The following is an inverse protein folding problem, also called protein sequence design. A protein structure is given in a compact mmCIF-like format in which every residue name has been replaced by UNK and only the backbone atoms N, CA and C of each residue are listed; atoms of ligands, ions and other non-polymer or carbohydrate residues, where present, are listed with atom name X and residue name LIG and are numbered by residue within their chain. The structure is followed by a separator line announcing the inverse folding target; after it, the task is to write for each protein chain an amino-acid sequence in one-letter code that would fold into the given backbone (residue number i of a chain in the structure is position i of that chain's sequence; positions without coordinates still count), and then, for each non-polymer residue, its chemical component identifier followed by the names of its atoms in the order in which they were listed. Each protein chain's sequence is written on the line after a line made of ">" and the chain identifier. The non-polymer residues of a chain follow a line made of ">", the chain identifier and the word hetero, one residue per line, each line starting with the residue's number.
data_IF_765406729571
#
_entry.id   IF_765406729571
#
_cell.length_a   1.000
_cell.length_b   1.000
_cell.length_c   1.000
_cell.angle_alpha   90.00
_cell.angle_beta   90.00
_cell.angle_gamma   90.00
#
_symmetry.space_group_name_H-M   'P 1'
#
loop_
_entity.id
_entity.type
_entity.pdbx_description
1 polymer ?
#
# COMPACT_ATOMS: atom_id res chain seq x y z
N UNK A 1 -11.30 18.09 0.13
CA UNK A 1 -10.55 17.48 0.88
C UNK A 1 -10.73 18.19 2.56
N UNK A 2 -11.26 17.03 3.35
CA UNK A 2 -11.45 17.44 4.61
C UNK A 2 -9.41 17.85 5.30
N UNK A 3 -10.10 18.34 6.21
CA UNK A 3 -8.86 19.12 7.10
C UNK A 3 -8.10 17.99 7.99
N UNK A 4 -8.96 17.15 8.15
CA UNK A 4 -8.35 15.79 9.20
C UNK A 4 -8.18 14.78 8.25
N UNK A 5 -8.43 14.60 6.99
CA UNK A 5 -7.25 13.64 6.28
C UNK A 5 -5.82 14.19 5.81
N UNK A 6 -4.78 13.52 7.03
CA UNK A 6 -3.35 13.34 6.26
C UNK A 6 -3.36 13.22 4.95
N UNK A 7 -1.91 13.92 4.75
CA UNK A 7 -1.70 13.43 2.96
C UNK A 7 -0.34 13.14 3.49
N UNK A 8 0.50 11.89 2.26
CA UNK A 8 1.47 11.30 2.66
C UNK A 8 2.32 11.20 1.39
N UNK A 9 3.36 12.35 1.37
CA UNK A 9 4.08 11.60 -0.29
C UNK A 9 5.33 10.25 0.00
N UNK A 10 5.02 9.87 -0.77
CA UNK A 10 6.07 8.89 -1.40
C UNK A 10 7.32 9.53 -2.42
N UNK A 11 8.10 9.90 -2.39
CA UNK A 11 9.36 9.87 -3.34
C UNK A 11 9.68 8.80 -3.50
N UNK A 12 9.58 8.31 -4.97
CA UNK A 12 10.21 7.45 -5.93
C UNK A 12 11.22 7.18 -6.46
N UNK A 13 12.13 6.34 -7.14
CA UNK A 13 12.86 6.44 -8.21
C UNK A 13 12.23 7.07 -9.50
N UNK A 14 10.71 6.92 -9.43
CA UNK A 14 9.95 6.77 -10.84
C UNK A 14 9.47 8.18 -10.49
N UNK A 15 9.38 8.82 -9.60
CA UNK A 15 8.26 10.19 -9.15
C UNK A 15 7.99 9.72 -7.88
N UNK A 16 6.92 11.18 -7.71
CA UNK A 16 5.96 11.23 -6.43
C UNK A 16 4.98 10.85 -7.10
N UNK A 17 4.38 9.89 -5.45
CA UNK A 17 2.90 9.70 -5.59
C UNK A 17 2.59 9.99 -4.13
N UNK A 18 1.49 11.44 -4.49
CA UNK A 18 0.76 11.65 -2.76
C UNK A 18 -0.38 10.70 -2.76
N UNK A 19 -0.76 10.47 -1.45
CA UNK A 19 -2.20 9.51 -0.94
C UNK A 19 -2.60 11.09 -0.27
N UNK A 20 -3.44 10.46 -0.22
CA UNK A 20 -4.94 11.25 0.76
C UNK A 20 -5.20 10.43 1.68
N UNK A 21 -4.89 10.21 2.93
CA UNK A 21 -5.56 9.31 3.80
C UNK A 21 -6.84 9.46 4.67
N UNK A 22 -7.96 8.11 4.63
CA UNK A 22 -9.19 8.51 5.30
C UNK A 22 -9.16 8.18 6.77
N UNK A 23 -8.77 9.00 7.53
CA UNK A 23 -8.33 8.81 9.08
C UNK A 23 -10.08 8.94 10.03
N UNK A 24 -11.25 9.53 9.30
CA UNK A 24 -12.52 9.03 9.58
C UNK A 24 -12.67 7.35 9.39
N UNK A 25 -12.77 6.86 8.78
CA UNK A 25 -12.99 5.99 7.51
C UNK A 25 -12.23 4.76 8.42
N UNK A 26 -10.64 5.07 8.41
CA UNK A 26 -9.71 3.97 8.99
C UNK A 26 -8.69 4.12 10.25
N UNK A 27 -9.24 4.77 11.05
CA UNK A 27 -8.41 5.03 11.79
C UNK A 27 -7.02 4.65 12.20
N UNK A 28 -7.82 3.22 13.02
CA UNK A 28 -6.21 2.35 13.23
C UNK A 28 -5.23 1.93 12.29
N UNK A 29 -5.71 1.98 11.19
CA UNK A 29 -5.07 2.16 9.89
C UNK A 29 -4.17 3.14 9.34
N UNK A 30 -5.06 4.32 9.12
CA UNK A 30 -4.26 5.32 9.36
C UNK A 30 -2.90 5.65 10.07
N UNK A 31 -3.52 5.67 11.41
CA UNK A 31 -2.60 5.94 12.52
C UNK A 31 -1.60 4.88 12.51
N UNK A 32 -1.77 3.50 12.02
CA UNK A 32 -0.38 2.21 11.81
C UNK A 32 0.24 3.16 10.84
N UNK A 33 -0.03 3.02 9.65
CA UNK A 33 0.48 3.58 8.19
C UNK A 33 1.36 5.10 8.53
N UNK A 34 0.96 6.27 9.33
CA UNK A 34 1.57 7.31 9.67
C UNK A 34 3.10 7.13 10.28
N UNK A 35 2.75 6.02 11.52
CA UNK A 35 3.71 5.63 12.59
C UNK A 35 4.73 5.14 11.66
N UNK A 36 4.98 4.31 10.89
CA UNK A 36 5.41 3.65 9.89
C UNK A 36 6.05 4.70 9.12
N UNK A 37 5.32 5.61 8.72
CA UNK A 37 6.18 6.83 7.92
C UNK A 37 6.77 7.75 8.56
N UNK A 38 6.44 8.31 10.02
CA UNK A 38 7.39 9.01 10.90
C UNK A 38 8.27 8.22 11.87
N UNK A 39 8.47 6.91 11.61
CA UNK A 39 9.72 6.12 12.05
C UNK A 39 10.71 5.89 10.76
N UNK A 40 10.69 6.35 9.54
CA UNK A 40 11.56 6.15 8.63
C UNK A 40 11.67 4.61 7.94
N UNK A 41 10.17 3.97 8.27
CA UNK A 41 10.36 2.23 7.79
C UNK A 41 10.09 2.66 6.46
N UNK A 42 9.35 2.66 5.73
CA UNK A 42 9.38 3.21 4.41
C UNK A 42 10.27 3.63 3.18
N UNK A 43 11.19 4.40 3.86
CA UNK A 43 12.40 4.97 3.39
C UNK A 43 13.54 3.73 3.00
N UNK A 44 13.86 3.79 1.81
CA UNK A 44 14.65 2.72 1.12
C UNK A 44 13.80 1.14 1.20
N UNK A 45 12.57 1.34 1.07
CA UNK A 45 11.75 0.56 0.93
C UNK A 45 11.39 0.14 -0.92
N UNK A 46 11.17 -1.23 -1.07
CA UNK A 46 10.77 -1.47 -2.89
C UNK A 46 9.36 -1.75 -2.96
N UNK A 47 8.85 -1.54 -3.67
CA UNK A 47 7.63 -2.32 -4.49
C UNK A 47 8.18 -3.29 -5.28
N UNK A 48 7.62 -4.38 -3.69
CA UNK A 48 8.40 -5.73 -4.79
C UNK A 48 7.40 -6.75 -5.14
N UNK A 49 6.07 -6.54 -5.67
CA UNK A 49 4.86 -6.97 -6.45
C UNK A 49 4.49 -5.87 -7.62
N UNK A 50 4.86 -6.34 -8.97
CA UNK A 50 4.02 -5.44 -9.18
C UNK A 50 3.06 -6.52 -10.59
N UNK A 51 1.25 -6.41 -10.49
CA UNK A 51 1.05 -6.53 -11.24
C UNK A 51 0.31 -6.14 -12.23
N UNK A 52 0.60 -5.80 -13.46
CA UNK A 52 -0.15 -4.50 -14.43
C UNK A 52 -1.70 -4.54 -14.60
N UNK A 53 -2.48 -5.20 -14.20
CA UNK A 53 -3.81 -5.09 -14.52
C UNK A 53 -4.94 -5.39 -12.56
N UNK A 54 -3.71 -5.30 -11.53
CA UNK A 54 -4.12 -5.59 -10.48
C UNK A 54 -3.91 -4.15 -9.15
N UNK A 55 -2.09 -4.96 -9.34
CA UNK A 55 -1.98 -3.67 -8.41
C UNK A 55 -0.65 -3.39 -7.98
N UNK A 56 0.26 -2.38 -7.04
CA UNK A 56 1.57 -2.55 -7.15
C UNK A 56 1.58 -2.65 -5.51
N UNK A 57 2.43 -3.52 -4.98
CA UNK A 57 2.42 -3.64 -3.82
C UNK A 57 4.08 -3.42 -2.83
N UNK A 58 4.13 -2.60 -2.01
CA UNK A 58 5.16 -2.63 -1.20
C UNK A 58 5.54 -1.86 -0.04
N UNK A 59 6.61 -1.96 0.56
CA UNK A 59 6.70 -1.26 1.86
C UNK A 59 7.08 -2.27 2.85
N UNK A 60 7.52 -3.71 2.94
CA UNK A 60 7.88 -4.96 3.49
C UNK A 60 8.99 -5.24 3.29
N UNK A 61 10.17 -5.22 2.10
CA UNK A 61 11.35 -5.24 1.87
C UNK A 61 12.00 -3.88 1.32
N UNK A 62 13.66 -4.18 1.28
CA UNK A 62 14.32 -3.12 1.22
C UNK A 62 15.00 -3.78 0.02
N UNK A 63 16.30 -2.60 -0.65
CA UNK A 63 16.73 -2.64 -1.99
C UNK A 63 17.57 -4.28 -2.12
N UNK A 64 17.77 -5.12 -1.27
CA UNK A 64 18.31 -5.89 -0.78
C UNK A 64 17.60 -7.19 -0.40
N UNK A 65 15.77 -6.90 -1.05
CA UNK A 65 15.12 -7.85 -0.28
C UNK A 65 14.96 -8.62 0.49
N UNK A 66 15.88 -7.91 1.52
CA UNK A 66 15.40 -8.30 2.96
C UNK A 66 14.37 -7.36 3.68
N UNK A 67 13.30 -8.68 4.67
CA UNK A 67 12.17 -8.38 5.05
C UNK A 67 12.24 -7.60 6.11
N UNK A 68 11.67 -6.07 6.35
CA UNK A 68 11.79 -4.94 7.13
C UNK A 68 10.98 -5.77 8.37
N UNK A 69 11.71 -5.21 9.24
CA UNK A 69 10.89 -5.65 11.01
C UNK A 69 9.56 -4.42 11.17
N UNK A 70 8.59 -5.13 11.54
CA UNK A 70 7.24 -4.36 11.84
C UNK A 70 7.01 -4.12 12.97
N UNK A 71 6.20 -3.55 13.65
CA UNK A 71 5.43 -3.81 14.66
C UNK A 71 3.95 -4.72 14.88
N UNK A 72 3.35 -4.55 15.54
CA UNK A 72 2.08 -5.77 15.75
C UNK A 72 1.25 -5.61 14.90
N UNK A 73 0.51 -6.77 14.16
CA UNK A 73 -0.77 -6.08 13.51
C UNK A 73 -1.78 -5.54 13.76
N UNK A 74 -2.53 -5.11 13.01
CA UNK A 74 -3.68 -4.35 13.53
C UNK A 74 -5.22 -4.63 12.62
N UNK A 75 -6.02 -4.30 13.40
CA UNK A 75 -7.35 -4.83 13.01
C UNK A 75 -7.64 -4.63 11.93
N UNK A 76 -8.42 -5.45 10.97
CA UNK A 76 -9.09 -4.86 9.84
C UNK A 76 -10.61 -4.17 9.85
N UNK A 77 -9.97 -3.16 8.51
CA UNK A 77 -10.89 -1.88 8.84
C UNK A 77 -11.67 -2.06 7.77
N UNK A 78 -11.72 -2.95 6.79
CA UNK A 78 -12.26 -3.46 5.26
C UNK A 78 -13.78 -3.34 5.44
N UNK A 79 -14.48 -3.41 6.44
CA UNK A 79 -15.59 -3.32 6.82
C UNK A 79 -16.16 -1.47 6.67
N UNK A 80 -15.38 -0.86 6.58
CA UNK A 80 -15.73 0.51 6.84
C UNK A 80 -16.56 0.94 5.39
N UNK A 81 -16.54 0.08 4.33
CA UNK A 81 -17.29 1.18 3.25
C UNK A 81 -16.71 1.34 2.35
N UNK A 82 -14.93 1.86 2.07
CA UNK A 82 -14.66 1.84 1.18
C UNK A 82 -14.19 1.19 0.42
N UNK A 83 -14.06 0.74 -1.10
CA UNK A 83 -13.91 0.53 -1.66
C UNK A 83 -12.23 0.17 -2.77
N UNK A 84 -12.25 -1.19 -3.19
CA UNK A 84 -10.76 -1.52 -3.77
C UNK A 84 -11.04 -0.83 -5.56
N UNK A 85 -11.38 0.57 -5.60
CA UNK A 85 -11.38 0.77 -7.07
C UNK A 85 -9.53 1.55 -7.46
N UNK A 86 -9.86 1.72 -8.62
CA UNK A 86 -8.54 2.26 -9.40
C UNK A 86 -8.11 3.75 -8.40
N UNK A 87 -6.35 3.77 -7.89
CA UNK A 87 -6.23 4.68 -7.03
C UNK A 87 -6.25 4.59 -5.49
N UNK A 88 -7.14 3.18 -5.10
CA UNK A 88 -7.12 3.08 -3.77
C UNK A 88 -6.10 2.42 -3.35
N UNK A 89 -5.76 2.83 -1.90
CA UNK A 89 -4.65 2.57 -1.12
C UNK A 89 -4.98 1.39 -0.06
N UNK A 90 -4.63 0.15 0.00
CA UNK A 90 -5.29 -0.71 1.00
C UNK A 90 -3.91 -1.67 1.70
N UNK A 91 -4.52 -1.82 2.97
CA UNK A 91 -3.26 -2.59 3.66
C UNK A 91 -3.15 -4.17 2.93
N UNK A 92 -2.04 -4.82 2.48
CA UNK A 92 -1.21 -6.18 1.94
C UNK A 92 -2.05 -6.58 3.69
N UNK A 93 -2.18 -8.13 3.79
CA UNK A 93 -2.18 -8.97 4.87
C UNK A 93 -1.83 -10.28 4.72
N UNK A 94 -2.11 -11.41 5.26
CA UNK A 94 -2.02 -13.14 5.12
C UNK A 94 -3.19 -12.93 4.98
N UNK A 95 -3.60 -14.95 5.51
CA UNK A 95 -4.96 -15.58 5.50
C UNK A 95 -5.31 -14.90 7.13
N UNK A 96 -4.84 -14.22 7.63
CA UNK A 96 -5.56 -14.12 8.43
C UNK A 96 -5.87 -12.78 8.42
N UNK A 97 -6.91 -12.24 8.81
CA UNK A 97 -7.87 -10.99 8.48
C UNK A 97 -7.22 -9.68 8.86
N UNK A 98 -6.78 -10.26 10.24
CA UNK A 98 -6.23 -9.22 11.07
C UNK A 98 -4.46 -9.04 11.49
N UNK A 99 -4.45 -9.49 10.53
CA UNK A 99 -2.65 -9.99 10.29
C UNK A 99 -1.70 -8.18 9.64
N UNK A 100 -2.21 -7.40 9.11
CA UNK A 100 -1.59 -6.26 8.32
C UNK A 100 -1.10 -5.62 9.49
N UNK A 101 0.17 -5.28 8.74
CA UNK A 101 1.41 -4.32 9.50
C UNK A 101 1.61 -3.44 8.80
N UNK A 102 2.55 -3.53 8.07
CA UNK A 102 3.27 -2.21 7.09
C UNK A 102 2.89 -2.13 5.31
N UNK A 103 3.00 -3.67 4.95
CA UNK A 103 2.89 -3.55 3.85
C UNK A 103 1.48 -3.22 2.83
N UNK A 104 1.64 -2.07 2.14
CA UNK A 104 0.23 -1.93 1.15
C UNK A 104 0.38 -2.06 -0.30
N UNK A 105 -0.58 -1.44 -0.84
CA UNK A 105 -1.09 -1.89 -2.17
C UNK A 105 -1.77 -0.72 -2.54
N UNK A 106 -1.24 -0.36 -3.62
CA UNK A 106 -2.00 0.57 -4.69
C UNK A 106 -2.68 -0.04 -5.67
N UNK A 107 -3.90 0.01 -6.07
CA UNK A 107 -4.54 -0.52 -6.72
C UNK A 107 -4.63 0.20 -7.91
N UNK A 108 -4.35 -0.62 -9.49
CA UNK A 108 -4.22 0.20 -10.70
C UNK A 108 -5.43 -0.33 -11.78
N UNK A 109 -6.42 -0.97 -10.67
CA UNK A 109 -7.65 -0.94 -11.67
C UNK A 109 -9.05 -1.49 -10.41
N UNK A 110 -10.08 -1.46 -10.73
CA UNK A 110 -11.36 -1.39 -10.01
C UNK A 110 -11.30 -3.43 -9.55
N UNK A 111 -11.03 -3.61 -8.86
CA UNK A 111 -10.73 -4.87 -7.90
C UNK A 111 -11.73 -5.23 -7.37
N UNK A 112 -12.91 -5.38 -7.08
CA UNK A 112 -14.11 -5.63 -6.68
C UNK A 112 -14.00 -6.66 -5.32
N UNK A 113 -13.40 -7.63 -6.01
CA UNK A 113 -13.19 -9.00 -5.28
C UNK A 113 -12.33 -8.66 -4.02
N UNK A 114 -11.64 -7.91 -4.21
CA UNK A 114 -10.93 -7.77 -2.78
C UNK A 114 -11.75 -6.61 -1.35
N UNK A 115 -12.91 -6.29 -2.14
CA UNK A 115 -13.99 -5.61 -1.29
C UNK A 115 -14.01 -6.43 0.01
N UNK A 116 -14.43 -6.05 1.37
CA UNK A 116 -15.29 -6.82 2.46
C UNK A 116 -16.76 -7.09 1.85
N UNK A 117 -17.01 -8.56 2.01
CA UNK A 117 -18.32 -9.21 1.93
C UNK A 117 -19.12 -9.34 3.43
N UNK A 118 -18.08 -10.35 4.11
CA UNK A 118 -18.31 -10.87 5.17
C UNK A 118 -17.54 -11.08 6.44
N UNK A 119 -17.14 -11.21 7.34
CA UNK A 119 -16.47 -11.61 8.67
C UNK A 119 -15.61 -12.39 8.39
N UNK A 120 -15.49 -13.29 7.34
CA UNK A 120 -14.67 -14.52 7.21
C UNK A 120 -13.67 -14.46 6.77
N UNK A 121 -12.66 -15.25 6.82
CA UNK A 121 -11.00 -14.89 6.14
C UNK A 121 -11.39 -14.71 4.87
N UNK A 122 -11.95 -15.14 3.71
CA UNK A 122 -12.12 -15.29 2.54
C UNK A 122 -13.04 -13.66 2.19
N UNK A 123 -13.57 -13.56 2.94
CA UNK A 123 -14.84 -12.41 2.85
C UNK A 123 -14.24 -11.17 3.61
N UNK A 124 -13.34 -11.15 4.43
CA UNK A 124 -13.08 -9.63 5.28
C UNK A 124 -12.33 -8.67 4.31
N UNK A 125 -11.60 -9.02 2.68
CA UNK A 125 -11.28 -8.17 2.35
C UNK A 125 -10.28 -7.26 2.49
N UNK A 126 -9.85 -6.31 2.00
CA UNK A 126 -8.43 -5.39 2.40
C UNK A 126 -8.85 -3.95 2.71
N UNK A 127 -8.26 -3.65 3.86
CA UNK A 127 -8.88 -2.05 4.59
C UNK A 127 -8.10 -1.33 3.48
N UNK A 128 -9.08 -0.90 2.88
CA UNK A 128 -8.89 0.66 2.10
C UNK A 128 -8.96 1.82 3.26
N UNK A 129 -7.94 2.44 3.34
CA UNK A 129 -7.40 3.61 3.92
C UNK A 129 -7.16 4.76 3.39
N UNK A 130 -7.30 5.15 1.92
CA UNK A 130 -6.46 6.34 1.42
C UNK A 130 -7.05 6.14 0.15
N UNK A 131 -6.44 7.02 -0.88
CA UNK A 131 -6.29 6.86 -2.09
C UNK A 131 -5.19 7.80 -2.86
N UNK A 132 -4.67 7.50 -4.40
CA UNK A 132 -3.91 8.49 -4.91
C UNK A 132 -4.38 9.44 -5.11
N UNK A 133 -3.95 11.14 -5.05
CA UNK A 133 -4.53 12.32 -5.37
C UNK A 133 -3.22 13.04 -6.26
N UNK A 134 -2.41 12.48 -5.97
CA UNK A 134 -1.29 13.22 -7.33
C UNK A 134 -0.17 12.25 -7.56
N UNK A 135 -0.03 12.43 -8.70
CA UNK A 135 0.97 10.55 -9.08
C UNK A 135 0.52 9.65 -9.68
N UNK A 136 -0.59 9.51 -10.02
CA UNK A 136 -1.32 8.37 -10.75
C UNK A 136 -0.55 8.22 -11.99
N UNK A 137 0.13 8.79 -12.70
CA UNK A 137 0.88 8.78 -13.81
C UNK A 137 2.26 8.30 -13.51
N UNK A 138 2.99 8.18 -12.37
CA UNK A 138 3.64 7.71 -12.06
C UNK A 138 3.47 6.16 -11.23
N UNK A 139 2.49 5.85 -10.41
CA UNK A 139 1.83 4.54 -10.30
C UNK A 139 1.48 3.94 -12.04
N UNK A 140 1.11 4.81 -12.88
CA UNK A 140 0.87 3.77 -14.05
C UNK A 140 2.54 3.30 -14.87
N UNK A 141 3.16 4.53 -14.40
CA UNK A 141 4.88 4.15 -15.13
C UNK A 141 5.18 2.84 -13.97
N UNK A 142 5.05 2.74 -13.03
CA UNK A 142 5.17 1.53 -12.32
C UNK A 142 4.47 0.38 -12.26
N UNK A 143 3.20 0.39 -12.96
CA UNK A 143 3.18 -0.69 -13.32
C UNK A 143 2.98 -1.56 -14.17
N UNK A 144 3.77 -0.76 -15.16
CA UNK A 144 4.17 -1.07 -16.56
C UNK A 144 5.84 -1.57 -16.69
N UNK A 145 6.82 -2.09 -15.55
CA UNK A 145 7.71 -2.15 -15.91
C UNK A 145 8.23 -3.59 -15.88
N UNK A 146 8.85 -4.08 -16.63
CA UNK A 146 9.01 -5.46 -16.26
C UNK A 146 9.72 -5.74 -15.48
N UNK A 147 8.79 -7.53 -15.17
CA UNK A 147 9.02 -8.34 -13.69
C UNK A 147 9.33 -9.42 -14.26
N UNK A 148 9.86 -10.15 -13.04
CA UNK A 148 10.43 -11.62 -13.06
C UNK A 148 10.24 -11.90 -11.79
N UNK A 149 10.93 -13.07 -11.33
CA UNK A 149 11.39 -13.86 -10.41
C UNK A 149 12.08 -13.71 -9.68
N UNK A 150 12.24 -12.94 -8.22
CA UNK A 150 13.63 -13.19 -7.27
C UNK A 150 13.54 -13.52 -5.91
N UNK A 151 14.11 -13.86 -5.64
CA UNK A 151 14.06 -14.32 -4.31
C UNK A 151 12.93 -15.24 -4.02
N UNK A 152 12.43 -15.75 -4.74
CA UNK A 152 11.50 -17.20 -4.54
C UNK A 152 10.08 -15.91 -4.58
N UNK A 153 9.89 -14.60 -5.05
CA UNK A 153 9.00 -14.17 -5.16
C UNK A 153 8.63 -13.65 -6.69
N UNK A 154 7.56 -13.79 -7.06
CA UNK A 154 7.13 -13.91 -8.28
C UNK A 154 6.52 -12.38 -8.41
N UNK A 155 6.33 -11.89 -9.92
CA UNK A 155 6.37 -10.54 -10.26
C UNK A 155 6.90 -9.26 -9.42
N UNK A 156 7.87 -9.81 -9.27
CA UNK A 156 9.44 -8.23 -9.19
C UNK A 156 9.87 -7.88 -10.39
N UNK A 157 9.70 -6.46 -9.93
CA UNK A 157 10.26 -5.54 -11.08
C UNK A 157 11.40 -5.55 -11.19
N UNK A 158 11.95 -5.95 -12.13
CA UNK A 158 13.63 -6.31 -12.56
C UNK A 158 14.54 -5.36 -12.04
N UNK A 159 14.05 -3.93 -12.00
CA UNK A 159 14.75 -3.11 -11.69
C UNK A 159 14.25 -2.28 -10.26
N UNK A 160 14.62 -2.14 -9.41
CA UNK A 160 13.79 -2.08 -8.21
C UNK A 160 13.13 -0.68 -8.45
N UNK A 161 11.71 -0.63 -7.88
CA UNK A 161 11.25 0.22 -7.48
C UNK A 161 11.44 1.37 -6.36
N UNK A 162 11.96 1.85 -6.35
CA UNK A 162 12.50 2.25 -4.37
C UNK A 162 11.68 3.68 -4.07
N UNK A 163 10.96 3.06 -3.06
CA UNK A 163 10.52 4.46 -2.21
C UNK A 163 11.71 5.03 -1.40
N UNK A 164 12.26 5.85 -2.01
CA UNK A 164 13.30 7.12 -1.38
C UNK A 164 13.11 7.56 0.06
N UNK A 165 11.81 8.25 -0.08
CA UNK A 165 11.06 8.59 1.18
C UNK A 165 9.58 8.33 1.18
N UNK A 166 9.53 8.43 2.40
CA UNK A 166 7.78 8.45 2.75
C UNK A 166 7.84 9.85 3.59
N UNK A 167 7.33 10.99 3.65
CA UNK A 167 6.83 11.68 4.92
C UNK A 167 5.58 11.91 4.57
N UNK A 168 4.59 12.84 5.45
CA UNK A 168 3.78 13.61 5.72
C UNK A 168 3.42 14.88 5.43
N UNK A 169 2.57 15.21 4.66
CA UNK A 169 2.67 16.85 4.09
C UNK A 169 1.50 17.46 4.37
N UNK A 170 0.17 16.93 5.05
CA UNK A 170 -0.41 18.06 5.66
C UNK A 170 -0.58 17.59 7.30
#
# INVERSE_FOLDING_TARGET
>A
VSASNPQVRLTTNQGDITLELNAEKAPKTVANFISYVESGHYDGSIFHRVISNFMVQGGGFDEEFHQKPTQAPIENEADNGLKNVNGAVAMARTMDPHSASAQFFINVKDNDFLNHSSKTPQGWGYAVFGQVIEGMDVVETIKAVPTGNKMGHQDVPKENIVIEKAEVVN
#
